data_IF_619477895026
#
_entry.id   IF_619477895026
#
_cell.length_a   1.000
_cell.length_b   1.000
_cell.length_c   1.000
_cell.angle_alpha   90.00
_cell.angle_beta   90.00
_cell.angle_gamma   90.00
#
_symmetry.space_group_name_H-M   'P 1'
#
loop_
_entity.id
_entity.type
_entity.pdbx_description
1 polymer ?
#
# COMPACT_ATOMS: atom_id res chain seq x y z
N UNK A 1 7.45 -61.75 74.62
CA UNK A 1 8.24 -61.54 73.76
C UNK A 1 6.79 -61.52 72.57
N UNK A 2 6.35 -60.25 71.82
CA UNK A 2 6.66 -60.07 70.99
C UNK A 2 7.37 -61.08 69.72
N UNK A 3 6.80 -60.83 68.51
CA UNK A 3 6.75 -59.97 67.12
C UNK A 3 5.75 -60.67 66.06
N UNK A 4 4.55 -60.28 65.75
CA UNK A 4 3.57 -60.61 64.68
C UNK A 4 4.48 -60.52 63.03
N UNK A 5 4.24 -61.56 62.43
CA UNK A 5 4.27 -61.23 61.10
C UNK A 5 2.88 -61.45 60.04
N UNK A 6 2.05 -61.10 59.90
CA UNK A 6 1.15 -60.75 59.00
C UNK A 6 0.87 -59.07 58.38
N UNK A 7 1.51 -59.30 57.44
CA UNK A 7 1.54 -57.28 56.91
C UNK A 7 1.59 -58.02 55.30
N UNK A 8 0.17 -58.25 54.99
CA UNK A 8 0.12 -58.23 53.15
C UNK A 8 -0.96 -57.62 52.80
N UNK A 9 -1.82 -56.71 53.82
CA UNK A 9 -2.48 -55.79 52.92
C UNK A 9 -2.11 -54.36 53.06
N UNK A 10 -1.00 -53.69 53.87
CA UNK A 10 -0.48 -51.92 53.46
C UNK A 10 0.06 -51.36 52.51
N UNK A 11 1.06 -52.43 52.17
CA UNK A 11 1.98 -52.04 50.58
C UNK A 11 0.95 -51.53 49.45
N UNK A 12 0.62 -52.91 49.28
CA UNK A 12 -0.27 -52.49 48.17
C UNK A 12 -1.06 -51.27 47.67
N UNK A 13 -1.63 -50.99 48.78
CA UNK A 13 -2.75 -49.82 48.83
C UNK A 13 -1.50 -48.24 48.95
N UNK A 14 -1.08 -48.16 49.04
CA UNK A 14 0.46 -47.18 48.93
C UNK A 14 0.65 -47.18 47.54
N UNK A 15 1.14 -48.27 46.79
CA UNK A 15 1.49 -48.44 45.05
C UNK A 15 0.22 -47.93 44.29
N UNK A 16 -0.74 -48.52 44.71
CA UNK A 16 -1.96 -48.19 43.72
C UNK A 16 -2.09 -46.20 43.70
N UNK A 17 -2.23 -46.08 45.12
CA UNK A 17 -2.39 -44.64 45.59
C UNK A 17 -1.84 -43.66 44.65
N UNK A 18 -0.26 -43.92 44.60
CA UNK A 18 0.85 -43.36 43.79
C UNK A 18 0.27 -43.10 42.50
N UNK A 19 0.11 -44.80 41.97
CA UNK A 19 0.16 -45.01 40.57
C UNK A 19 -1.79 -44.05 39.91
N UNK A 20 -2.24 -44.11 41.30
CA UNK A 20 -3.94 -43.20 40.22
C UNK A 20 -3.33 -41.97 40.55
N UNK A 21 -2.95 -41.26 41.65
CA UNK A 21 -2.02 -40.01 41.51
C UNK A 21 -1.47 -39.08 39.89
N UNK A 22 -0.31 -39.88 39.58
CA UNK A 22 0.36 -39.74 38.41
C UNK A 22 -0.57 -40.35 37.18
N UNK A 23 -1.59 -41.00 37.36
CA UNK A 23 -2.82 -41.66 36.42
C UNK A 23 -3.64 -40.13 36.28
N UNK A 24 -4.24 -39.26 36.92
CA UNK A 24 -4.84 -37.69 36.94
C UNK A 24 -3.73 -36.98 36.88
N UNK A 25 -2.50 -36.80 36.89
CA UNK A 25 -1.90 -35.44 36.53
C UNK A 25 -1.47 -35.69 35.16
N UNK A 26 -1.59 -36.92 34.94
CA UNK A 26 -1.25 -37.01 33.03
C UNK A 26 -2.71 -36.77 32.47
N UNK A 27 -3.72 -37.25 32.75
CA UNK A 27 -5.08 -37.18 32.04
C UNK A 27 -5.28 -35.65 32.15
N UNK A 28 -5.35 -34.48 33.55
CA UNK A 28 -5.50 -33.66 33.32
C UNK A 28 -4.52 -32.84 32.64
N UNK A 29 -3.23 -32.54 32.44
CA UNK A 29 -2.00 -32.37 31.71
C UNK A 29 -2.59 -32.91 29.99
N UNK A 30 -3.03 -33.93 29.71
CA UNK A 30 -3.58 -34.48 28.37
C UNK A 30 -4.93 -33.81 28.04
N UNK A 31 -5.79 -33.43 28.88
CA UNK A 31 -7.20 -32.65 28.65
C UNK A 31 -6.48 -30.96 28.43
N UNK A 32 -5.64 -30.52 29.45
CA UNK A 32 -5.43 -29.25 29.09
C UNK A 32 -4.66 -29.08 27.63
N UNK A 33 -4.12 -30.17 27.45
CA UNK A 33 -3.36 -30.27 26.15
C UNK A 33 -4.22 -29.80 24.64
N UNK A 34 -5.00 -31.32 24.87
CA UNK A 34 -5.82 -31.29 24.15
C UNK A 34 -7.11 -29.91 23.98
N UNK A 35 -7.38 -29.45 24.98
CA UNK A 35 -8.07 -28.08 25.12
C UNK A 35 -7.50 -27.20 24.19
N UNK A 36 -6.16 -26.77 24.45
CA UNK A 36 -5.54 -25.85 24.28
C UNK A 36 -4.89 -25.77 22.77
N UNK A 37 -5.17 -27.40 22.19
CA UNK A 37 -5.10 -27.19 20.88
C UNK A 37 -6.21 -26.93 19.79
N UNK A 38 -6.94 -28.02 20.36
CA UNK A 38 -8.28 -27.24 19.78
C UNK A 38 -8.53 -25.69 19.64
N UNK A 39 -8.53 -25.32 21.10
CA UNK A 39 -8.36 -23.94 21.15
C UNK A 39 -7.56 -23.21 20.18
N UNK A 40 -6.13 -23.33 20.48
CA UNK A 40 -5.23 -22.77 19.20
C UNK A 40 -5.85 -23.08 18.05
N UNK A 41 -6.60 -23.90 17.70
CA UNK A 41 -7.07 -24.18 15.60
C UNK A 41 -8.75 -23.27 15.82
N UNK A 42 -9.49 -23.58 16.84
CA UNK A 42 -10.77 -22.58 16.67
C UNK A 42 -10.55 -21.13 16.57
N UNK A 43 -9.00 -20.46 17.42
CA UNK A 43 -8.30 -18.80 16.93
C UNK A 43 -7.66 -19.18 15.09
N UNK A 44 -7.24 -19.98 14.94
CA UNK A 44 -6.99 -19.93 13.31
C UNK A 44 -7.85 -19.50 12.41
N UNK A 45 -8.46 -20.91 12.63
CA UNK A 45 -10.01 -20.75 11.79
C UNK A 45 -10.84 -19.62 12.03
N UNK A 46 -11.20 -18.65 13.56
CA UNK A 46 -11.60 -17.42 13.52
C UNK A 46 -11.25 -16.22 12.69
N UNK A 47 -9.03 -16.45 12.84
CA UNK A 47 -8.82 -15.42 11.90
C UNK A 47 -8.73 -15.47 10.98
N UNK A 48 -8.80 -16.66 9.93
CA UNK A 48 -8.84 -17.15 8.75
C UNK A 48 -10.13 -16.62 8.25
N UNK A 49 -11.40 -17.41 8.74
CA UNK A 49 -12.48 -16.68 8.89
C UNK A 49 -12.75 -15.44 8.79
N UNK A 50 -12.76 -14.27 10.05
CA UNK A 50 -12.53 -13.30 9.62
C UNK A 50 -11.31 -12.19 9.05
N UNK A 51 -10.39 -12.65 8.26
CA UNK A 51 -9.84 -12.72 7.10
C UNK A 51 -10.98 -12.37 5.83
N UNK A 52 -10.85 -13.35 5.52
CA UNK A 52 -12.24 -14.04 5.02
C UNK A 52 -13.67 -13.35 4.89
N UNK A 53 -14.00 -13.16 5.84
CA UNK A 53 -15.28 -12.70 6.14
C UNK A 53 -14.99 -11.12 6.30
N UNK A 54 -13.83 -10.56 5.66
CA UNK A 54 -13.58 -9.38 5.64
C UNK A 54 -14.52 -8.60 3.98
N UNK A 55 -15.64 -9.11 4.37
CA UNK A 55 -16.67 -8.40 3.14
C UNK A 55 -16.21 -7.68 1.70
N UNK A 56 -16.47 -8.69 1.02
CA UNK A 56 -16.02 -7.76 -0.47
C UNK A 56 -17.32 -7.08 -0.99
N UNK A 57 -18.11 -6.79 0.03
CA UNK A 57 -18.63 -5.28 -0.29
C UNK A 57 -18.39 -4.03 -0.13
N UNK A 58 -16.98 -4.39 0.79
CA UNK A 58 -16.42 -2.84 1.01
C UNK A 58 -15.42 -2.86 -0.58
N UNK A 59 -16.87 -3.05 -1.66
CA UNK A 59 -16.27 -1.68 -2.94
C UNK A 59 -15.62 -0.81 -2.28
N UNK A 60 -14.49 -0.21 -1.98
CA UNK A 60 -14.11 0.99 -1.62
C UNK A 60 -14.36 1.71 -2.75
N UNK A 61 -15.10 3.21 -2.34
CA UNK A 61 -15.72 4.28 -3.20
C UNK A 61 -14.45 4.61 -3.15
N UNK A 62 -13.15 4.30 -4.24
CA UNK A 62 -12.19 5.21 -4.16
C UNK A 62 -12.64 5.88 -5.44
N UNK A 63 -13.12 6.93 -4.99
CA UNK A 63 -13.74 8.32 -5.46
C UNK A 63 -12.53 9.00 -5.51
N UNK A 64 -11.16 9.28 -6.01
CA UNK A 64 -10.09 10.54 -5.69
C UNK A 64 -10.75 11.74 -6.24
N UNK A 65 -10.64 12.68 -5.18
CA UNK A 65 -11.87 14.26 -5.22
C UNK A 65 -10.77 14.73 -5.63
N UNK A 66 -11.36 14.91 -7.49
CA UNK A 66 -10.83 15.60 -8.12
C UNK A 66 -11.19 17.05 -8.17
N UNK A 67 -10.82 17.77 -7.19
CA UNK A 67 -10.83 19.65 -7.18
C UNK A 67 -10.79 20.12 -8.19
N UNK A 68 -12.27 20.24 -8.96
CA UNK A 68 -11.89 21.10 -9.86
C UNK A 68 -11.32 22.82 -9.65
N UNK A 69 -11.12 23.41 -10.00
CA UNK A 69 -10.80 24.77 -9.01
C UNK A 69 -11.73 25.40 -9.03
N UNK A 70 -12.77 25.46 -7.96
CA UNK A 70 -13.49 26.75 -7.54
C UNK A 70 -12.88 28.03 -7.11
N UNK A 71 -11.96 28.27 -7.38
CA UNK A 71 -11.07 29.95 -6.74
C UNK A 71 -11.40 30.41 -5.53
N UNK A 72 -11.89 30.45 -4.36
CA UNK A 72 -12.12 31.03 -3.54
C UNK A 72 -11.86 30.64 -2.03
N UNK A 73 -11.06 29.15 -2.23
CA UNK A 73 -9.95 29.36 -0.92
C UNK A 73 -8.73 29.87 -1.63
N UNK A 74 -8.76 30.47 -0.66
CA UNK A 74 -7.18 31.15 -1.00
C UNK A 74 -6.34 30.01 0.22
N UNK A 75 -5.79 29.15 -0.76
CA UNK A 75 -5.15 28.30 -0.93
C UNK A 75 -3.66 29.34 -0.18
N UNK A 76 -3.70 29.12 0.96
CA UNK A 76 -2.22 29.46 1.69
C UNK A 76 -0.89 28.64 1.62
N UNK A 77 -1.27 27.50 1.42
CA UNK A 77 -0.04 26.89 1.60
C UNK A 77 -0.26 25.54 0.66
N UNK A 78 0.73 25.04 -0.47
CA UNK A 78 0.52 24.04 -1.02
C UNK A 78 1.65 22.99 -1.06
N UNK A 79 1.44 21.90 -1.13
CA UNK A 79 2.28 20.48 -1.48
C UNK A 79 3.08 20.77 -2.55
N UNK A 80 4.37 19.60 -2.95
CA UNK A 80 4.84 19.91 -3.94
C UNK A 80 5.80 18.60 -4.17
N UNK A 81 6.30 18.18 -5.41
CA UNK A 81 7.10 16.70 -5.39
C UNK A 81 8.00 16.58 -4.80
N UNK A 82 8.76 17.81 -3.90
CA UNK A 82 9.63 17.76 -3.36
C UNK A 82 11.13 17.12 -3.47
N UNK A 83 10.65 16.16 -4.42
CA UNK A 83 11.33 15.15 -5.23
C UNK A 83 13.01 15.70 -6.20
N UNK A 84 11.97 16.82 -7.28
CA UNK A 84 12.72 17.44 -8.01
C UNK A 84 14.43 18.52 -8.15
N UNK A 85 15.62 17.86 -7.65
CA UNK A 85 16.54 18.69 -8.16
C UNK A 85 16.81 19.99 -8.84
N UNK A 86 15.85 20.42 -9.54
CA UNK A 86 16.34 21.20 -10.45
C UNK A 86 14.87 22.36 -10.26
N UNK A 87 13.31 21.15 -11.10
CA UNK A 87 12.53 21.26 -10.85
C UNK A 87 11.42 20.89 -10.14
N UNK A 88 10.86 21.67 -9.61
CA UNK A 88 9.22 20.77 -8.72
C UNK A 88 8.09 21.11 -9.29
N UNK A 89 7.05 20.62 -8.71
CA UNK A 89 5.56 20.64 -9.55
C UNK A 89 4.70 20.77 -7.73
N UNK A 90 4.12 22.02 -7.92
CA UNK A 90 3.21 22.23 -6.96
C UNK A 90 1.75 20.91 -6.93
N UNK A 91 0.83 21.03 -5.89
CA UNK A 91 -1.02 20.39 -5.91
C UNK A 91 -1.49 21.07 -7.02
N UNK A 92 -1.15 22.44 -7.94
CA UNK A 92 -1.84 23.25 -8.45
C UNK A 92 -1.48 22.64 -10.12
N UNK A 93 -0.78 21.97 -10.31
CA UNK A 93 0.09 21.68 -11.24
C UNK A 93 0.84 22.53 -11.95
N UNK A 94 1.13 23.96 -11.49
CA UNK A 94 2.69 24.45 -11.55
C UNK A 94 3.86 23.66 -11.52
N UNK A 95 4.24 23.90 -12.90
CA UNK A 95 6.17 23.75 -12.48
C UNK A 95 7.00 24.50 -12.31
N UNK A 96 7.97 24.91 -11.38
CA UNK A 96 9.00 25.77 -11.17
C UNK A 96 9.88 25.25 -11.17
N UNK A 97 10.93 26.22 -11.19
CA UNK A 97 12.32 26.11 -10.59
C UNK A 97 12.55 25.98 -9.46
N UNK A 98 13.19 25.37 -8.47
CA UNK A 98 13.39 26.15 -6.84
C UNK A 98 13.58 27.10 -6.40
N UNK A 99 14.28 28.36 -7.64
CA UNK A 99 14.60 29.84 -7.13
C UNK A 99 13.12 30.41 -7.07
N UNK A 100 12.31 29.95 -8.03
CA UNK A 100 11.02 30.52 -7.97
C UNK A 100 9.90 29.92 -6.87
N UNK A 101 10.09 28.99 -6.15
CA UNK A 101 9.24 28.27 -5.19
C UNK A 101 9.11 29.51 -4.05
N UNK A 102 7.58 29.64 -3.65
CA UNK A 102 7.39 30.51 -2.60
C UNK A 102 7.31 29.98 -1.61
N UNK A 103 7.64 30.81 -0.45
CA UNK A 103 7.92 30.10 1.42
C UNK A 103 6.75 29.48 1.66
N UNK A 104 5.38 29.46 0.88
CA UNK A 104 4.16 28.59 1.32
C UNK A 104 4.16 27.62 0.48
N UNK A 105 5.54 26.62 -0.15
CA UNK A 105 5.45 25.82 -0.74
C UNK A 105 4.71 25.29 -2.06
N UNK A 106 4.20 26.63 -2.86
CA UNK A 106 3.31 26.76 -4.20
C UNK A 106 4.68 27.24 -5.34
N UNK A 107 4.48 27.40 -5.97
CA UNK A 107 5.10 27.99 -7.33
C UNK A 107 4.84 29.63 -7.29
N UNK A 108 5.89 30.41 -7.60
CA UNK A 108 5.76 32.00 -8.28
C UNK A 108 5.14 31.60 -9.27
N UNK A 109 3.45 32.01 -9.85
CA UNK A 109 2.74 32.40 -10.90
C UNK A 109 3.26 33.44 -11.79
N UNK A 110 4.17 34.59 -10.93
CA UNK A 110 4.69 35.40 -11.96
C UNK A 110 6.00 35.17 -12.45
N UNK A 111 6.46 34.33 -12.13
CA UNK A 111 7.46 33.79 -12.80
C UNK A 111 8.02 33.13 -14.12
N UNK A 112 8.34 33.72 -15.00
CA UNK A 112 8.13 33.50 -16.34
C UNK A 112 8.84 31.71 -16.66
N UNK A 113 9.52 31.51 -15.63
CA UNK A 113 9.94 29.64 -15.90
C UNK A 113 8.52 28.79 -15.26
N UNK A 114 7.65 29.52 -14.65
CA UNK A 114 6.57 28.70 -14.47
C UNK A 114 5.57 28.37 -15.10
N UNK A 115 4.98 26.93 -15.28
CA UNK A 115 4.40 26.68 -16.36
C UNK A 115 3.49 25.68 -15.68
N UNK A 116 2.14 26.13 -16.19
CA UNK A 116 1.08 24.88 -15.29
C UNK A 116 0.60 23.81 -16.51
N UNK A 117 0.31 22.48 -16.44
CA UNK A 117 -0.20 21.61 -17.01
C UNK A 117 0.53 21.23 -18.19
N UNK A 118 2.18 21.47 -17.91
CA UNK A 118 3.28 21.55 -18.70
C UNK A 118 3.05 19.94 -19.33
N UNK A 119 2.59 19.46 -20.66
CA UNK A 119 2.97 18.18 -20.99
C UNK A 119 3.97 17.88 -22.07
N UNK A 120 4.81 19.15 -22.88
CA UNK A 120 5.30 19.13 -23.63
C UNK A 120 6.12 17.91 -24.18
N UNK A 121 6.62 17.50 -22.87
CA UNK A 121 7.81 16.11 -22.70
C UNK A 121 6.94 14.57 -22.86
N UNK A 122 5.98 14.88 -22.82
CA UNK A 122 5.14 14.09 -22.90
C UNK A 122 4.62 13.32 -24.17
N UNK A 123 5.42 11.66 -24.41
CA UNK A 123 4.34 10.90 -25.44
C UNK A 123 3.11 10.58 -25.27
N UNK A 124 2.38 10.22 -26.49
CA UNK A 124 1.02 9.81 -26.93
C UNK A 124 0.46 9.26 -26.20
N UNK A 125 1.27 8.48 -25.58
CA UNK A 125 0.96 7.23 -24.33
C UNK A 125 0.98 7.42 -22.77
N UNK A 126 1.31 8.68 -22.73
CA UNK A 126 1.01 9.57 -21.21
C UNK A 126 2.88 9.13 -20.62
N UNK A 127 3.57 8.66 -21.53
CA UNK A 127 5.08 8.73 -21.12
C UNK A 127 5.82 9.96 -21.38
N UNK A 128 6.51 10.55 -20.20
CA UNK A 128 7.60 11.71 -20.10
C UNK A 128 8.48 11.31 -19.79
N UNK A 129 9.92 11.89 -20.34
CA UNK A 129 10.83 12.26 -19.93
C UNK A 129 11.45 12.62 -18.55
N UNK A 130 10.69 13.58 -18.03
CA UNK A 130 10.84 14.49 -16.35
C UNK A 130 9.71 13.67 -16.03
N UNK A 131 10.08 13.71 -14.69
CA UNK A 131 9.19 13.02 -13.30
C UNK A 131 8.06 13.83 -13.18
N UNK A 132 8.73 15.82 -13.16
CA UNK A 132 7.58 16.95 -12.88
C UNK A 132 6.65 16.99 -13.71
N UNK A 133 7.08 16.63 -15.14
CA UNK A 133 6.46 17.47 -16.32
C UNK A 133 5.58 16.21 -16.17
N UNK A 134 5.55 14.88 -16.15
CA UNK A 134 4.71 13.57 -15.88
C UNK A 134 3.29 14.02 -14.80
N UNK A 135 4.18 14.86 -13.28
CA UNK A 135 2.98 15.06 -12.91
C UNK A 135 2.05 16.49 -13.01
N UNK A 136 2.87 17.28 -13.20
CA UNK A 136 1.77 18.41 -14.01
C UNK A 136 0.98 18.35 -15.07
N UNK A 137 1.34 17.34 -15.97
CA UNK A 137 0.62 17.11 -16.96
C UNK A 137 -0.62 15.92 -16.73
N UNK A 138 -0.25 14.99 -15.64
CA UNK A 138 -0.86 13.99 -15.19
C UNK A 138 -2.22 15.08 -14.30
N UNK A 139 -1.99 15.78 -13.87
CA UNK A 139 -2.96 16.95 -12.87
C UNK A 139 -4.07 17.38 -13.97
N UNK A 140 -3.72 17.94 -15.49
CA UNK A 140 -4.90 18.47 -15.86
C UNK A 140 -5.98 18.06 -16.11
N UNK A 141 -7.46 18.49 -16.05
CA UNK A 141 -8.61 18.18 -15.87
C UNK A 141 -8.64 17.28 -17.05
N UNK A 142 -8.31 17.52 -18.44
CA UNK A 142 -8.59 16.83 -19.38
C UNK A 142 -8.21 14.75 -19.30
N UNK A 143 -7.04 14.85 -18.35
CA UNK A 143 -6.96 13.32 -18.22
C UNK A 143 -7.48 12.43 -16.73
N UNK A 144 -8.57 13.21 -16.26
CA UNK A 144 -9.44 12.44 -14.98
C UNK A 144 -10.13 11.90 -15.37
N UNK A 145 -10.64 11.37 -16.80
CA UNK A 145 -11.39 10.01 -17.41
C UNK A 145 -10.60 9.06 -17.66
N UNK A 146 -9.08 9.56 -18.26
CA UNK A 146 -8.38 8.33 -18.14
C UNK A 146 -7.96 7.61 -16.85
N UNK A 147 -7.52 8.28 -15.79
CA UNK A 147 -7.30 8.27 -14.59
C UNK A 147 -8.46 7.20 -14.20
N UNK A 148 -9.78 7.80 -13.98
CA UNK A 148 -10.79 6.65 -13.49
C UNK A 148 -10.65 5.92 -14.01
N UNK A 149 -10.64 5.40 -15.48
CA UNK A 149 -10.95 4.29 -15.84
C UNK A 149 -9.64 3.25 -15.83
N UNK A 150 -8.79 3.96 -15.63
CA UNK A 150 -7.36 3.18 -14.86
C UNK A 150 -7.30 2.27 -13.38
N UNK A 151 -8.52 3.57 -12.64
CA UNK A 151 -8.71 3.22 -11.81
C UNK A 151 -9.63 1.90 -11.19
N UNK A 152 -10.36 2.50 -12.05
CA UNK A 152 -11.64 1.10 -11.90
C UNK A 152 -11.39 -0.33 -12.35
N UNK A 153 -10.23 -0.16 -13.23
CA UNK A 153 -9.58 -1.67 -13.81
C UNK A 153 -8.85 -2.36 -12.92
N UNK A 154 -7.73 -1.06 -11.96
CA UNK A 154 -6.39 -1.25 -11.39
C UNK A 154 -7.42 -1.94 -9.56
N UNK A 155 -8.42 -1.10 -9.34
CA UNK A 155 -9.02 -1.89 -8.20
C UNK A 155 -9.15 -3.32 -8.37
N UNK A 156 -9.72 -4.08 -8.88
CA UNK A 156 -9.40 -5.32 -9.48
C UNK A 156 -8.66 -6.03 -8.99
N UNK A 157 -7.36 -5.24 -9.39
CA UNK A 157 -5.63 -5.99 -9.00
C UNK A 157 -4.91 -5.58 -8.47
N UNK A 158 -4.91 -4.43 -7.79
CA UNK A 158 -4.30 -3.71 -7.11
C UNK A 158 -4.87 -2.83 -6.16
N UNK A 159 -5.25 -3.76 -5.19
CA UNK A 159 -6.10 -2.29 -4.34
C UNK A 159 -5.78 -1.92 -2.94
N UNK A 160 -4.29 -2.96 -3.01
CA UNK A 160 -3.63 -2.28 -2.03
C UNK A 160 -2.28 -1.25 -2.25
N UNK A 161 -2.39 -1.20 -3.58
CA UNK A 161 -1.30 -0.27 -3.84
C UNK A 161 -1.89 1.60 -4.00
N UNK A 162 -2.99 1.32 -4.50
CA UNK A 162 -3.89 2.32 -4.37
C UNK A 162 -4.43 3.28 -3.12
N UNK A 163 -4.54 2.30 -1.84
CA UNK A 163 -4.97 2.49 -1.03
C UNK A 163 -4.58 3.55 -0.48
N UNK A 164 -3.32 4.31 -0.45
CA UNK A 164 -2.71 5.07 0.32
C UNK A 164 -2.89 6.66 -0.33
N UNK A 165 -3.48 6.43 -1.48
CA UNK A 165 -3.88 7.26 -1.97
C UNK A 165 -4.98 8.34 -1.91
N UNK A 166 -4.99 9.44 -1.52
CA UNK A 166 -6.39 10.25 -1.26
C UNK A 166 -6.86 11.29 -1.96
N UNK A 167 -5.55 11.60 -2.57
CA UNK A 167 -5.68 13.01 -3.51
C UNK A 167 -5.44 12.93 -5.06
N UNK A 168 -5.91 13.47 -5.62
CA UNK A 168 -5.42 13.96 -7.40
C UNK A 168 -3.98 13.92 -7.34
N UNK A 169 -3.41 14.87 -6.67
CA UNK A 169 -1.89 15.12 -6.80
C UNK A 169 -1.46 13.95 -6.25
N UNK A 170 -1.64 13.26 -5.27
CA UNK A 170 -0.68 11.71 -4.38
C UNK A 170 -1.27 10.67 -5.63
N UNK A 171 -1.83 10.48 -6.49
CA UNK A 171 -2.46 9.83 -7.50
C UNK A 171 -1.02 9.97 -8.51
N UNK A 172 -1.37 11.40 -9.20
CA UNK A 172 -0.39 11.49 -10.31
C UNK A 172 1.32 11.35 -9.66
N UNK A 173 1.42 11.81 -8.31
CA UNK A 173 2.92 11.45 -7.68
C UNK A 173 3.09 10.02 -7.85
N UNK A 174 2.33 9.30 -7.40
CA UNK A 174 2.61 7.55 -7.02
C UNK A 174 2.35 7.17 -8.75
N UNK A 175 1.88 7.63 -9.89
CA UNK A 175 1.61 7.37 -11.34
C UNK A 175 3.11 7.24 -11.84
N UNK A 176 3.25 8.45 -11.59
CA UNK A 176 4.68 9.09 -12.79
C UNK A 176 5.52 8.37 -12.15
N UNK A 177 5.49 7.87 -10.37
CA UNK A 177 7.00 7.22 -10.71
C UNK A 177 7.29 5.91 -11.47
N UNK A 178 8.94 5.50 -11.87
CA UNK A 178 9.47 4.38 -12.35
C UNK A 178 8.96 3.03 -11.72
N UNK A 179 8.27 2.20 -12.74
CA UNK A 179 7.87 1.18 -11.81
C UNK A 179 8.79 -0.24 -12.54
N UNK A 180 8.69 -1.03 -12.33
CA UNK A 180 9.18 -2.64 -12.75
C UNK A 180 8.73 -2.47 -14.52
N UNK A 181 7.72 -1.73 -14.67
CA UNK A 181 7.29 -2.08 -15.39
C UNK A 181 8.06 -1.64 -17.11
N UNK A 182 8.51 -0.01 -16.22
CA UNK A 182 9.15 0.81 -17.36
C UNK A 182 10.74 0.32 -17.69
N UNK A 183 11.32 -0.57 -16.99
CA UNK A 183 12.74 -1.50 -17.13
C UNK A 183 12.18 -2.66 -17.88
N UNK A 184 13.28 -3.29 -18.12
CA UNK A 184 13.15 -4.34 -19.12
C UNK A 184 14.88 -5.41 -18.53
N UNK A 185 15.46 -6.50 -18.27
CA UNK A 185 16.34 -6.75 -17.91
C UNK A 185 17.01 -6.55 -16.84
N UNK A 186 15.59 -6.28 -16.08
CA UNK A 186 15.83 -6.00 -14.29
C UNK A 186 16.72 -4.42 -13.90
N UNK A 187 17.39 -3.56 -14.92
CA UNK A 187 17.67 -1.92 -14.96
C UNK A 187 18.09 -1.31 -16.13
N UNK A 188 17.38 -1.79 -17.33
CA UNK A 188 17.72 -1.22 -18.31
C UNK A 188 15.95 -0.64 -18.78
N UNK A 189 16.02 0.52 -18.89
CA UNK A 189 14.50 1.54 -19.09
C UNK A 189 14.44 0.90 -20.31
N UNK A 190 13.05 0.59 -21.05
CA UNK A 190 12.20 0.20 -22.15
C UNK A 190 12.35 1.23 -23.23
N UNK A 191 12.57 2.35 -22.89
CA UNK A 191 12.60 3.97 -23.30
C UNK A 191 13.37 5.07 -22.41
N UNK A 192 14.73 5.17 -22.60
CA UNK A 192 15.85 6.09 -21.72
C UNK A 192 14.91 7.92 -21.99
N UNK A 193 13.69 8.59 -22.71
CA UNK A 193 13.20 9.33 -22.91
C UNK A 193 11.79 9.37 -22.79
N UNK A 194 11.09 7.81 -22.04
CA UNK A 194 9.74 8.35 -21.48
C UNK A 194 9.86 6.78 -20.04
N UNK A 195 9.99 7.27 -19.33
CA UNK A 195 10.76 6.95 -17.97
C UNK A 195 9.70 7.31 -16.91
N UNK A 196 8.66 8.39 -16.90
CA UNK A 196 7.92 8.88 -15.97
C UNK A 196 5.99 8.31 -16.68
N UNK A 197 5.26 7.78 -16.45
CA UNK A 197 4.17 7.37 -17.25
C UNK A 197 3.23 7.77 -16.32
N UNK A 198 2.35 8.21 -16.73
CA UNK A 198 0.55 8.29 -16.20
C UNK A 198 -0.37 7.34 -16.75
N UNK A 199 -0.17 7.05 -17.84
CA UNK A 199 -0.99 6.51 -18.91
C UNK A 199 -0.82 4.27 -18.46
N UNK A 200 -1.99 4.13 -19.07
CA UNK A 200 -2.05 2.54 -18.62
C UNK A 200 -1.02 1.40 -19.25
N UNK A 201 -0.54 2.45 -20.51
CA UNK A 201 0.44 1.30 -21.01
C UNK A 201 2.00 1.62 -20.95
N UNK A 202 2.65 0.39 -20.69
CA UNK A 202 4.11 1.03 -20.41
C UNK A 202 4.57 1.60 -21.56
N UNK A 203 5.65 2.49 -21.39
CA UNK A 203 6.36 2.41 -22.58
C UNK A 203 6.80 1.82 -23.36
N UNK A 204 6.72 2.37 -24.63
CA UNK A 204 7.26 1.09 -25.66
C UNK A 204 9.01 1.10 -26.01
N UNK A 205 8.60 -0.72 -26.49
CA UNK A 205 10.58 -1.07 -26.67
C UNK A 205 11.22 -0.53 -27.37
N UNK A 206 12.21 0.13 -27.02
CA UNK A 206 12.73 0.92 -28.20
C UNK A 206 13.71 -0.29 -28.70
N UNK A 207 14.00 -0.74 -30.24
CA UNK A 207 14.62 -1.63 -30.53
C UNK A 207 16.36 -1.22 -30.31
N UNK A 208 16.94 -2.01 -29.47
CA UNK A 208 17.95 -2.05 -28.52
C UNK A 208 19.33 -1.82 -29.51
#
# INVERSE_FOLDING_TARGET
LIIAVNSGPMVLRRVLRKRWVLGVVFGLSLIYFLTSTLKQEERTIRDRTLLQARDPEHRIAWKVRFNLGNSSRQITQCRNSVQGKLLLTDELGYVCERKDLLVNGCCNINAGSTRQFFCKSCLSNGCCSVYEYCVSCCLQPDKQPLLEHFLNRAAEGFQNLFTAVEDHFELCLAKCRTSSQSVQHENTYRNPQAKYCYGESPPELLPV
#
